data_IF_246969360235
#
_entry.id   IF_246969360235
#
_cell.length_a   1.000
_cell.length_b   1.000
_cell.length_c   1.000
_cell.angle_alpha   90.00
_cell.angle_beta   90.00
_cell.angle_gamma   90.00
#
_symmetry.space_group_name_H-M   'P 1'
#
loop_
_entity.id
_entity.type
_entity.pdbx_description
1 polymer ?
#
# COMPACT_ATOMS: atom_id res chain seq x y z
N UNK A 1 2.26 1.27 -24.58
CA UNK A 1 2.57 0.36 -23.46
C UNK A 1 2.89 1.29 -22.20
N UNK A 2 1.76 1.15 -21.14
CA UNK A 2 2.03 1.35 -19.52
C UNK A 2 3.52 1.31 -18.78
N UNK A 3 4.22 2.17 -18.35
CA UNK A 3 5.42 2.13 -17.66
C UNK A 3 5.00 1.69 -16.18
N UNK A 4 4.61 0.47 -15.33
CA UNK A 4 4.17 0.66 -14.72
C UNK A 4 5.06 0.72 -13.48
N UNK A 5 7.00 0.44 -13.60
CA UNK A 5 7.59 0.50 -12.71
C UNK A 5 8.05 2.15 -12.23
N UNK A 6 7.67 2.95 -13.87
CA UNK A 6 7.70 4.29 -13.24
C UNK A 6 7.12 4.62 -12.38
N UNK A 7 5.77 4.27 -12.40
CA UNK A 7 4.38 4.71 -12.39
C UNK A 7 5.05 4.48 -10.48
N UNK A 8 5.49 3.32 -10.02
CA UNK A 8 5.51 2.55 -9.27
C UNK A 8 7.23 3.57 -8.32
N UNK A 9 7.68 3.94 -9.11
CA UNK A 9 9.10 4.75 -8.56
C UNK A 9 8.36 6.22 -8.05
N UNK A 10 7.85 6.66 -9.22
CA UNK A 10 7.62 7.91 -8.86
C UNK A 10 6.58 8.18 -7.57
N UNK A 11 5.50 7.06 -7.33
CA UNK A 11 5.08 7.24 -6.13
C UNK A 11 5.68 6.53 -4.76
N UNK A 12 6.91 5.76 -4.91
CA UNK A 12 7.51 5.76 -3.90
C UNK A 12 8.33 7.37 -3.52
N UNK A 13 8.81 7.88 -5.00
CA UNK A 13 9.52 8.99 -4.49
C UNK A 13 8.87 10.24 -4.03
N UNK A 14 7.19 10.48 -4.21
CA UNK A 14 6.62 11.02 -3.85
C UNK A 14 5.83 10.97 -2.86
N UNK A 15 6.19 9.63 -2.14
CA UNK A 15 5.87 9.34 -0.47
C UNK A 15 4.55 9.31 -0.30
N UNK A 16 3.81 8.59 -1.65
CA UNK A 16 2.17 8.20 -2.09
C UNK A 16 2.42 7.17 -1.29
N UNK A 17 1.07 6.92 0.12
CA UNK A 17 0.36 5.76 0.66
C UNK A 17 -0.43 4.91 -0.50
N UNK A 18 -0.60 5.19 -1.56
CA UNK A 18 -1.51 4.15 -2.40
C UNK A 18 -1.65 4.81 -4.15
N UNK A 19 -1.60 3.80 -4.77
CA UNK A 19 -1.48 4.49 -6.03
C UNK A 19 -3.05 3.47 -6.85
N UNK A 20 -3.49 4.30 -7.71
CA UNK A 20 -4.87 3.63 -7.96
C UNK A 20 -4.58 3.73 -9.21
N UNK A 21 -4.70 2.37 -10.10
CA UNK A 21 -5.10 2.28 -11.78
C UNK A 21 -6.25 2.08 -12.31
N UNK A 22 -6.84 2.85 -12.90
CA UNK A 22 -8.34 2.77 -13.18
C UNK A 22 -8.28 3.24 -14.94
N UNK A 23 -9.04 2.38 -15.55
CA UNK A 23 -9.40 2.87 -16.60
C UNK A 23 -9.94 3.90 -17.60
N UNK A 24 -9.91 5.02 -18.06
CA UNK A 24 -9.90 6.49 -18.90
C UNK A 24 -9.74 7.38 -17.51
N UNK A 25 -8.90 7.35 -16.72
CA UNK A 25 -7.71 8.43 -15.71
C UNK A 25 -6.64 8.36 -15.96
N UNK A 26 -5.72 9.16 -15.54
CA UNK A 26 -4.21 9.04 -15.32
C UNK A 26 -3.80 7.95 -13.67
N UNK A 27 -2.99 7.21 -13.77
CA UNK A 27 -2.70 6.94 -12.65
C UNK A 27 -2.99 7.65 -11.51
N UNK A 28 -3.48 7.68 -10.47
CA UNK A 28 -3.66 8.40 -8.90
C UNK A 28 -2.80 7.90 -8.26
N UNK A 29 -2.39 9.05 -7.58
CA UNK A 29 -1.18 8.57 -6.07
C UNK A 29 -2.28 9.52 -5.04
N UNK A 30 -2.34 8.86 -3.69
CA UNK A 30 -2.51 8.95 -2.52
C UNK A 30 -0.82 9.58 -2.06
N UNK A 31 -1.63 10.96 -1.53
CA UNK A 31 -0.18 11.81 -0.62
C UNK A 31 -1.02 12.69 0.31
N UNK A 32 -0.94 12.18 1.82
CA UNK A 32 -1.46 13.09 2.85
C UNK A 32 -2.55 13.13 2.44
N UNK A 33 -3.41 12.31 2.13
CA UNK A 33 -4.74 12.22 2.14
C UNK A 33 -5.40 12.88 0.95
N UNK A 34 -4.92 13.11 -0.11
CA UNK A 34 -5.08 13.45 -1.27
C UNK A 34 -5.40 12.80 -2.28
N UNK A 35 -5.68 12.49 -3.31
CA UNK A 35 -5.36 12.25 -4.33
C UNK A 35 -5.24 13.06 -5.43
N UNK A 36 -3.78 12.89 -6.08
CA UNK A 36 -3.36 13.80 -7.19
C UNK A 36 -2.81 12.85 -8.43
N UNK A 37 -3.45 13.50 -9.74
CA UNK A 37 -2.19 12.36 -10.96
C UNK A 37 -1.08 12.45 -11.17
N UNK A 38 -0.77 11.23 -11.35
CA UNK A 38 0.56 11.10 -11.84
C UNK A 38 1.05 11.67 -12.87
N UNK A 39 2.54 12.54 -12.37
CA UNK A 39 2.72 13.66 -12.84
C UNK A 39 3.39 13.12 -14.39
N UNK A 40 3.25 13.22 -15.68
CA UNK A 40 3.73 12.81 -16.67
C UNK A 40 3.60 11.31 -17.25
N UNK A 41 2.24 11.36 -16.75
CA UNK A 41 1.77 9.94 -17.08
C UNK A 41 0.35 10.05 -17.87
N UNK A 42 -0.02 9.47 -19.20
CA UNK A 42 -1.12 9.66 -19.92
C UNK A 42 -2.32 8.91 -19.12
N UNK A 43 -3.89 9.51 -19.79
CA UNK A 43 -4.86 8.66 -19.03
C UNK A 43 -4.80 6.75 -19.57
N UNK A 44 -4.88 6.19 -18.96
CA UNK A 44 -4.93 4.94 -19.01
C UNK A 44 -6.08 3.83 -19.51
N UNK A 45 -5.69 3.45 -20.97
CA UNK A 45 -6.56 2.76 -21.68
C UNK A 45 -6.82 0.89 -21.31
N UNK A 46 -8.21 0.82 -22.07
CA UNK A 46 -8.23 -0.87 -20.90
C UNK A 46 -6.78 -1.99 -21.62
N UNK A 47 -6.37 -1.54 -22.83
CA UNK A 47 -5.31 -2.26 -23.44
C UNK A 47 -4.16 -2.08 -21.79
N UNK A 48 -4.03 -0.84 -21.70
CA UNK A 48 -2.77 -0.73 -20.49
C UNK A 48 -3.61 -0.98 -19.74
N UNK A 49 -4.42 -1.57 -18.96
CA UNK A 49 -5.19 -2.29 -17.96
C UNK A 49 -5.03 -3.55 -18.17
N UNK A 50 -4.99 -4.17 -19.35
CA UNK A 50 -4.65 -5.24 -19.01
C UNK A 50 -3.07 -5.89 -19.33
N UNK A 51 -1.85 -4.79 -20.07
CA UNK A 51 -1.09 -4.97 -19.59
C UNK A 51 -0.47 -4.59 -18.21
N UNK A 52 -1.23 -4.38 -17.61
CA UNK A 52 -0.94 -4.25 -16.19
C UNK A 52 -1.03 -4.98 -15.23
N UNK A 53 -2.77 -5.90 -15.87
CA UNK A 53 -2.57 -7.27 -15.38
C UNK A 53 -1.58 -8.45 -15.56
N UNK A 54 -0.87 -8.36 -16.57
CA UNK A 54 0.00 -9.17 -17.02
C UNK A 54 1.12 -8.89 -16.11
N UNK A 55 1.40 -7.79 -16.09
CA UNK A 55 2.50 -7.40 -14.87
C UNK A 55 2.55 -7.94 -13.61
N UNK A 56 1.44 -7.58 -12.90
CA UNK A 56 0.94 -8.27 -12.01
C UNK A 56 0.74 -9.66 -11.54
N UNK A 57 -0.46 -10.26 -12.29
CA UNK A 57 -1.27 -11.73 -12.05
C UNK A 57 -0.55 -12.89 -12.87
N UNK A 58 0.05 -12.83 -14.35
CA UNK A 58 -0.56 -13.73 -15.05
C UNK A 58 0.69 -14.31 -14.98
N UNK A 59 1.43 -14.18 -14.42
CA UNK A 59 3.21 -14.97 -14.63
C UNK A 59 2.74 -16.18 -12.78
N UNK A 60 1.60 -16.21 -12.41
CA UNK A 60 1.08 -16.84 -10.95
C UNK A 60 -0.21 -17.44 -11.80
N UNK A 61 -0.48 -18.37 -11.73
CA UNK A 61 -1.88 -19.23 -12.10
C UNK A 61 -2.55 -19.33 -11.44
N UNK A 62 -1.99 -19.82 -10.17
CA UNK A 62 -2.85 -19.34 -8.65
C UNK A 62 -3.52 -18.03 -8.64
N UNK A 63 -3.05 -17.09 -8.93
CA UNK A 63 -3.27 -15.91 -8.79
C UNK A 63 -4.72 -15.34 -10.16
N UNK A 64 -4.34 -15.75 -11.10
CA UNK A 64 -5.15 -16.12 -12.37
C UNK A 64 -6.12 -16.48 -12.36
N UNK A 65 -6.43 -17.73 -11.66
CA UNK A 65 -7.18 -18.58 -11.48
C UNK A 65 -8.53 -17.92 -10.28
N UNK A 66 -7.98 -17.50 -9.18
CA UNK A 66 -8.57 -16.89 -7.85
C UNK A 66 -9.19 -15.10 -8.81
N UNK A 67 -8.52 -14.81 -9.31
CA UNK A 67 -9.51 -13.76 -10.00
C UNK A 67 -10.45 -13.80 -10.88
N UNK A 68 -10.21 -14.78 -11.95
CA UNK A 68 -11.17 -15.26 -13.07
C UNK A 68 -12.60 -15.79 -12.48
N UNK A 69 -12.52 -16.63 -11.03
CA UNK A 69 -13.36 -17.12 -10.03
C UNK A 69 -14.40 -16.02 -9.86
N UNK A 70 -13.63 -15.47 -8.93
CA UNK A 70 -14.03 -14.69 -7.60
C UNK A 70 -13.98 -13.36 -8.32
N UNK A 71 -13.46 -12.76 -9.35
CA UNK A 71 -13.73 -11.40 -9.83
C UNK A 71 -12.70 -10.03 -8.99
N UNK A 72 -12.16 -10.59 -7.71
CA UNK A 72 -11.58 -9.82 -6.75
C UNK A 72 -10.04 -10.99 -6.73
N UNK A 73 -8.98 -10.06 -6.28
CA UNK A 73 -7.80 -10.50 -5.63
C UNK A 73 -6.96 -9.41 -4.59
N UNK A 74 -6.85 -10.45 -3.42
CA UNK A 74 -6.12 -9.51 -2.65
C UNK A 74 -4.60 -10.07 -2.46
N UNK A 75 -3.67 -9.55 -2.81
CA UNK A 75 -1.80 -10.41 -2.93
C UNK A 75 -1.36 -9.38 -2.39
N UNK A 76 0.09 -9.88 -2.08
CA UNK A 76 1.32 -9.13 -1.77
C UNK A 76 2.09 -8.74 -2.92
N UNK A 77 2.66 -7.86 -3.30
CA UNK A 77 4.10 -7.54 -4.67
C UNK A 77 4.91 -6.88 -3.69
N UNK A 78 6.24 -7.50 -4.62
CA UNK A 78 7.26 -7.05 -4.19
C UNK A 78 7.86 -6.23 -5.35
N UNK A 79 8.30 -5.18 -5.10
CA UNK A 79 9.23 -3.44 -5.87
C UNK A 79 9.88 -2.97 -5.30
N UNK A 80 11.37 -3.30 -5.91
CA UNK A 80 12.71 -2.76 -5.13
C UNK A 80 12.96 -3.15 -3.75
N UNK A 81 12.61 -3.84 -3.16
CA UNK A 81 12.60 -4.59 -1.70
C UNK A 81 11.64 -3.54 -1.06
N UNK A 82 10.04 -3.39 -1.42
CA UNK A 82 9.25 -2.99 -0.64
C UNK A 82 7.96 -3.41 -0.85
N UNK A 83 7.43 -3.73 0.19
CA UNK A 83 6.06 -4.67 0.15
C UNK A 83 4.70 -3.88 -0.30
N UNK A 84 4.35 -4.28 -1.29
CA UNK A 84 3.29 -3.70 -1.90
C UNK A 84 2.07 -4.54 -1.75
N UNK A 85 0.64 -3.75 -1.03
CA UNK A 85 -0.33 -4.44 -0.80
C UNK A 85 -1.21 -4.50 -2.34
N UNK A 86 -1.44 -5.10 -2.94
CA UNK A 86 -2.37 -5.36 -4.70
C UNK A 86 -3.32 -5.82 -4.66
N UNK A 87 -4.79 -4.84 -4.13
CA UNK A 87 -6.00 -5.39 -4.63
C UNK A 87 -6.45 -4.96 -6.12
N UNK A 88 -7.17 -6.18 -6.35
CA UNK A 88 -7.53 -6.06 -7.82
C UNK A 88 -8.76 -6.79 -7.84
N UNK A 89 -9.90 -5.47 -8.70
CA UNK A 89 -11.23 -6.28 -8.66
C UNK A 89 -11.94 -5.67 -10.19
N UNK A 90 -12.51 -5.88 -10.38
CA UNK A 90 -13.32 -5.83 -12.08
C UNK A 90 -14.46 -4.87 -11.93
N UNK A 91 -14.52 -3.92 -12.76
CA UNK A 91 -15.07 -3.20 -13.19
C UNK A 91 -15.29 -3.07 -14.63
N UNK A 92 -16.73 -3.75 -15.22
CA UNK A 92 -17.41 -3.77 -16.57
C UNK A 92 -16.27 -4.59 -17.69
N UNK A 93 -15.60 -5.70 -16.89
CA UNK A 93 -14.65 -6.89 -17.30
C UNK A 93 -13.37 -6.07 -17.26
N UNK A 94 -13.01 -4.83 -17.04
CA UNK A 94 -12.08 -3.97 -16.89
C UNK A 94 -10.92 -4.14 -15.50
N UNK A 95 -10.10 -4.75 -15.20
CA UNK A 95 -9.35 -5.29 -14.01
C UNK A 95 -8.88 -3.52 -13.66
N UNK A 96 -9.26 -3.27 -12.48
CA UNK A 96 -8.55 -1.87 -11.61
C UNK A 96 -7.80 -2.30 -10.74
N UNK A 97 -6.93 -1.64 -10.32
CA UNK A 97 -5.65 -1.93 -9.47
C UNK A 97 -5.57 -0.77 -8.31
N UNK A 98 -5.71 -1.22 -6.75
CA UNK A 98 -5.28 -0.61 -5.99
C UNK A 98 -4.11 -1.12 -5.12
N UNK A 99 -2.54 -0.25 -5.17
CA UNK A 99 -1.52 -0.40 -5.02
C UNK A 99 -1.17 -0.23 -3.48
N UNK A 100 -1.14 -0.22 -2.11
CA UNK A 100 -0.82 0.27 -0.94
C UNK A 100 0.92 -0.15 -1.01
N UNK A 101 1.43 0.94 -0.34
CA UNK A 101 2.85 0.93 -0.23
C UNK A 101 2.98 0.53 1.30
N UNK A 102 3.28 -0.54 1.51
CA UNK A 102 3.63 -1.09 2.93
C UNK A 102 5.04 -0.27 3.44
N UNK A 103 5.94 0.71 4.13
CA UNK A 103 6.46 1.06 4.52
C UNK A 103 7.19 0.14 5.46
N UNK A 104 8.35 -0.29 5.33
CA UNK A 104 9.20 -1.00 6.39
C UNK A 104 9.63 -0.38 7.18
N UNK A 105 9.77 0.56 6.97
CA UNK A 105 10.36 1.45 8.44
C UNK A 105 9.60 1.81 9.25
N UNK A 106 9.06 1.14 10.78
CA UNK A 106 9.05 1.50 11.61
C UNK A 106 9.60 2.69 12.39
N UNK A 107 9.03 3.83 12.69
CA UNK A 107 9.20 5.04 13.01
C UNK A 107 10.05 4.71 14.52
N UNK A 108 11.03 5.00 14.75
CA UNK A 108 11.50 5.24 15.98
C UNK A 108 10.71 5.74 17.38
N UNK A 109 10.38 5.31 18.99
CA UNK A 109 10.45 5.48 19.61
C UNK A 109 10.22 7.05 19.67
N UNK A 110 11.53 7.92 19.42
CA UNK A 110 11.53 9.04 19.85
C UNK A 110 10.80 10.29 18.71
N UNK A 111 11.00 9.50 16.98
CA UNK A 111 10.26 10.03 16.14
C UNK A 111 9.03 9.91 16.83
N UNK A 112 8.15 9.28 17.06
CA UNK A 112 6.52 9.04 17.37
C UNK A 112 6.32 10.18 18.77
N UNK A 113 6.86 11.07 19.48
CA UNK A 113 6.79 11.75 20.59
C UNK A 113 6.86 11.36 21.74
N UNK A 114 6.48 10.59 21.67
CA UNK A 114 5.65 9.15 23.00
C UNK A 114 7.36 9.48 24.07
N UNK A 115 6.39 9.84 25.58
CA UNK A 115 7.24 10.08 26.56
C UNK A 115 8.09 8.69 27.24
N UNK A 116 9.38 9.43 27.53
CA UNK A 116 10.48 8.22 27.99
C UNK A 116 9.46 6.97 29.11
N UNK A 117 8.53 7.76 29.93
CA UNK A 117 7.89 6.56 31.07
C UNK A 117 6.92 5.65 30.63
N UNK A 118 6.60 5.83 29.02
CA UNK A 118 5.68 4.89 28.67
C UNK A 118 6.79 4.03 28.33
N UNK A 119 7.97 4.03 27.54
CA UNK A 119 8.66 2.88 27.09
C UNK A 119 9.53 2.30 28.49
N UNK A 120 9.65 3.06 30.00
CA UNK A 120 10.14 2.47 31.13
C UNK A 120 8.63 1.27 31.71
N UNK A 121 7.51 1.87 31.12
CA UNK A 121 6.24 0.92 31.88
C UNK A 121 6.04 -0.45 31.04
N UNK A 122 6.86 -0.41 29.75
CA UNK A 122 6.73 -1.79 29.10
C UNK A 122 7.66 -2.66 29.60
N UNK A 123 8.81 -2.64 29.95
CA UNK A 123 9.85 -3.21 30.68
C UNK A 123 9.28 -3.76 32.43
N UNK A 124 8.25 -3.32 32.61
CA UNK A 124 7.77 -3.95 34.23
C UNK A 124 7.40 -5.87 33.72
N UNK A 125 7.97 -6.22 34.88
CA UNK A 125 7.82 -7.76 34.96
C UNK A 125 5.90 -7.98 35.22
N UNK A 126 5.42 -7.57 35.37
CA UNK A 126 3.86 -7.23 35.73
C UNK A 126 2.83 -6.14 35.25
N UNK A 127 1.71 -6.13 34.67
CA UNK A 127 1.10 -5.40 34.76
C UNK A 127 0.38 -5.24 33.18
N UNK A 128 -0.58 -4.32 32.76
CA UNK A 128 -1.46 -4.14 31.33
C UNK A 128 -0.94 -2.51 31.10
N UNK A 129 -1.23 -2.62 29.77
CA UNK A 129 -0.47 -1.05 28.87
C UNK A 129 -1.93 -1.28 27.69
N UNK A 130 -2.92 -0.26 28.27
CA UNK A 130 -3.74 -0.14 26.59
C UNK A 130 -3.24 0.94 25.86
N UNK A 131 -3.34 0.81 24.60
CA UNK A 131 -2.99 1.81 23.68
C UNK A 131 -4.35 1.85 22.82
N UNK A 132 -5.29 2.88 23.35
CA UNK A 132 -6.48 3.30 22.86
C UNK A 132 -7.20 5.02 22.03
N UNK A 133 -7.44 4.90 20.88
CA UNK A 133 -7.66 5.84 20.45
C UNK A 133 -8.45 5.62 18.99
N UNK A 134 -9.10 6.65 18.14
CA UNK A 134 -9.45 6.39 16.80
C UNK A 134 -9.13 5.41 16.18
N UNK A 135 -9.81 4.97 15.15
CA UNK A 135 -9.48 4.38 13.80
C UNK A 135 -8.23 5.55 13.20
N UNK A 136 -6.98 4.97 12.70
CA UNK A 136 -5.81 5.84 12.17
C UNK A 136 -5.21 6.70 12.80
N UNK A 137 -5.60 6.77 14.48
CA UNK A 137 -4.36 7.69 14.95
C UNK A 137 -3.29 7.06 15.71
N UNK A 138 -2.80 6.02 14.91
CA UNK A 138 -1.48 5.72 15.37
C UNK A 138 -1.28 4.60 16.15
N UNK A 139 -1.75 3.66 16.98
CA UNK A 139 -2.34 2.63 18.06
C UNK A 139 -1.37 1.81 17.39
N UNK A 140 -1.60 1.04 16.37
CA UNK A 140 -1.03 0.04 15.95
C UNK A 140 0.71 0.23 15.79
N UNK A 141 1.04 2.05 15.13
CA UNK A 141 2.45 2.03 15.02
C UNK A 141 3.25 2.20 16.20
N UNK A 142 2.52 3.10 17.30
CA UNK A 142 2.68 3.21 18.27
C UNK A 142 3.34 1.64 19.72
N UNK A 143 2.30 0.56 18.97
CA UNK A 143 2.45 -0.55 19.50
C UNK A 143 3.59 -1.03 19.17
N UNK A 144 3.59 -1.19 17.85
CA UNK A 144 5.00 -1.91 16.88
C UNK A 144 6.35 -1.24 17.33
N UNK A 145 6.66 0.37 17.61
CA UNK A 145 7.61 0.63 18.06
C UNK A 145 8.17 0.38 19.07
N UNK A 146 6.71 0.24 20.21
CA UNK A 146 7.40 0.10 21.61
C UNK A 146 7.66 -1.69 21.72
N UNK A 147 7.35 -2.71 20.64
CA UNK A 147 7.43 -3.95 21.00
C UNK A 147 8.94 -3.95 20.01
N UNK A 148 9.16 -3.00 18.73
CA UNK A 148 10.25 -3.55 18.58
C UNK A 148 11.66 -2.52 19.20
N UNK A 149 11.55 -2.09 19.85
CA UNK A 149 12.72 -0.77 20.79
C UNK A 149 13.45 -1.84 21.90
#
# INVERSE_FOLDING_TARGET
MVNVDNILRTAIEKGASDVHLICGIKPMLRIARNLIPCEGCEDLTAEDMMDIYDYFIRGNIDKDNVFKETRKLDTSYEFEGLRLRLNVSRSNDIPLFTLRIIKNELPSFEQLGVPDIVRRMMYQPQGLVLVTGKTNSGKTTTLNALIND
#
